data_IF_804965099698
#
_entry.id   IF_804965099698
#
_cell.length_a   1.000
_cell.length_b   1.000
_cell.length_c   1.000
_cell.angle_alpha   90.00
_cell.angle_beta   90.00
_cell.angle_gamma   90.00
#
_symmetry.space_group_name_H-M   'P 1'
#
loop_
_entity.id
_entity.type
_entity.pdbx_description
1 polymer ?
#
# COMPACT_ATOMS: atom_id res chain seq x y z
N UNK A 1 -13.79 -25.77 5.39
CA UNK A 1 -12.27 -26.03 4.59
C UNK A 1 -11.86 -24.79 3.84
N UNK A 2 -12.91 -23.89 2.96
CA UNK A 2 -12.25 -22.61 2.14
C UNK A 2 -12.58 -21.69 3.21
N UNK A 3 -13.21 -21.62 4.56
CA UNK A 3 -12.88 -20.25 5.09
C UNK A 3 -11.49 -20.21 5.48
N UNK A 4 -10.75 -21.39 5.77
CA UNK A 4 -9.70 -21.38 6.70
C UNK A 4 -8.62 -21.22 5.76
N UNK A 5 -8.28 -21.49 4.61
CA UNK A 5 -7.58 -20.86 3.00
C UNK A 5 -7.59 -19.68 3.33
N UNK A 6 -8.74 -18.96 3.31
CA UNK A 6 -8.84 -17.50 2.87
C UNK A 6 -8.09 -16.79 3.89
N UNK A 7 -8.57 -17.61 5.30
CA UNK A 7 -7.62 -16.87 6.39
C UNK A 7 -6.21 -16.56 6.50
N UNK A 8 -5.59 -17.64 5.92
CA UNK A 8 -4.54 -18.19 5.94
C UNK A 8 -3.60 -17.10 4.66
N UNK A 9 -4.35 -17.22 3.45
CA UNK A 9 -4.03 -16.25 2.50
C UNK A 9 -3.89 -14.71 3.63
N UNK A 10 -4.59 -14.41 3.89
CA UNK A 10 -5.07 -12.91 4.68
C UNK A 10 -3.70 -12.65 5.06
N UNK A 11 -3.34 -13.70 6.00
CA UNK A 11 -2.38 -13.50 7.08
C UNK A 11 -0.85 -13.37 6.17
N UNK A 12 -0.90 -14.34 5.28
CA UNK A 12 0.03 -13.82 4.24
C UNK A 12 0.79 -12.45 3.70
N UNK A 13 -0.21 -12.26 3.09
CA UNK A 13 0.28 -10.67 2.45
C UNK A 13 0.48 -9.63 3.12
N UNK A 14 -0.56 -9.52 4.43
CA UNK A 14 -0.20 -9.05 5.15
C UNK A 14 1.58 -8.34 5.85
N UNK A 15 1.66 -10.08 6.04
CA UNK A 15 3.20 -10.38 6.27
C UNK A 15 4.16 -9.77 5.40
N UNK A 16 3.70 -10.06 4.23
CA UNK A 16 4.78 -9.71 3.10
C UNK A 16 4.75 -8.13 3.31
N UNK A 17 4.33 -7.32 3.44
CA UNK A 17 4.12 -5.87 3.38
C UNK A 17 4.68 -5.50 4.82
N UNK A 18 4.70 -5.66 5.53
CA UNK A 18 5.00 -5.93 7.05
C UNK A 18 6.77 -5.94 7.30
N UNK A 19 6.81 -7.26 6.40
CA UNK A 19 8.28 -7.41 6.16
C UNK A 19 9.07 -6.53 5.21
N UNK A 20 8.30 -6.34 3.90
CA UNK A 20 8.20 -5.20 3.28
C UNK A 20 8.97 -4.16 3.80
N UNK A 21 8.47 -3.55 4.21
CA UNK A 21 8.48 -2.26 5.70
C UNK A 21 9.40 -2.20 6.58
N UNK A 22 9.74 -3.50 7.54
CA UNK A 22 11.07 -4.02 8.50
C UNK A 22 11.72 -3.99 7.47
N UNK A 23 12.25 -4.82 6.31
CA UNK A 23 13.08 -4.58 5.98
C UNK A 23 13.48 -3.50 5.28
N UNK A 24 13.21 -2.72 4.96
CA UNK A 24 13.37 -0.95 4.28
C UNK A 24 13.66 -0.03 5.42
N UNK A 25 13.44 -0.08 6.89
CA UNK A 25 13.17 0.11 8.22
C UNK A 25 14.83 -0.54 8.29
N UNK A 26 15.38 -1.34 8.44
CA UNK A 26 16.06 -2.43 8.77
C UNK A 26 17.33 -1.84 7.50
N UNK A 27 16.89 -1.94 5.96
CA UNK A 27 17.98 -1.61 5.31
C UNK A 27 18.78 0.07 5.48
N UNK A 28 17.64 1.01 6.19
CA UNK A 28 17.98 2.01 6.08
C UNK A 28 19.40 2.52 7.78
N UNK A 29 19.16 1.45 8.89
CA UNK A 29 19.64 1.49 9.91
C UNK A 29 20.79 0.93 9.88
N UNK A 30 21.16 -0.07 8.83
CA UNK A 30 22.37 -1.10 8.25
C UNK A 30 23.00 0.25 7.38
N UNK A 31 22.36 0.45 6.97
CA UNK A 31 23.66 1.53 6.12
C UNK A 31 23.82 2.87 6.87
N UNK A 32 23.14 3.14 7.88
CA UNK A 32 23.98 4.09 9.06
C UNK A 32 24.77 3.37 10.04
N UNK A 33 24.84 2.22 10.01
CA UNK A 33 25.81 1.55 10.99
C UNK A 33 27.04 1.23 10.24
N UNK A 34 27.13 0.93 9.00
CA UNK A 34 28.01 1.27 7.71
C UNK A 34 28.84 2.24 7.24
N UNK A 35 28.00 3.49 7.68
CA UNK A 35 28.37 4.79 7.60
C UNK A 35 29.49 4.89 9.20
N UNK A 36 28.93 4.73 10.26
CA UNK A 36 29.68 5.21 11.44
C UNK A 36 30.97 3.92 11.24
N UNK A 37 30.87 2.66 11.02
CA UNK A 37 31.88 1.80 11.20
C UNK A 37 33.14 2.71 9.92
N UNK A 38 32.46 3.00 8.44
CA UNK A 38 33.53 3.69 7.98
C UNK A 38 34.20 4.96 8.12
N UNK A 39 33.41 6.20 9.55
CA UNK A 39 34.06 7.04 9.53
C UNK A 39 34.98 6.61 10.69
N UNK A 40 35.23 5.64 11.68
CA UNK A 40 36.09 4.97 12.38
C UNK A 40 37.10 4.32 11.82
N UNK A 41 36.98 3.57 10.32
CA UNK A 41 38.04 3.25 9.67
C UNK A 41 38.86 4.33 9.20
N UNK A 42 38.02 5.93 8.68
CA UNK A 42 38.97 6.73 8.18
C UNK A 42 39.66 7.26 8.86
N UNK A 43 39.21 7.32 10.50
CA UNK A 43 40.54 7.93 11.81
C UNK A 43 41.66 7.00 11.89
N UNK A 44 41.92 5.93 11.66
CA UNK A 44 42.83 4.95 11.58
C UNK A 44 43.60 4.91 10.51
N UNK A 45 43.21 5.03 9.07
CA UNK A 45 43.84 4.92 8.07
C UNK A 45 45.00 5.49 8.12
N UNK A 46 46.27 5.62 7.26
CA UNK A 46 46.82 6.45 6.85
C UNK A 46 46.63 7.57 5.58
N UNK A 47 47.17 8.87 6.02
CA UNK A 47 46.86 9.71 5.24
C UNK A 47 46.41 9.54 3.37
N UNK A 48 47.25 8.46 2.90
CA UNK A 48 47.28 8.44 1.75
C UNK A 48 45.92 7.91 1.27
N UNK A 49 45.30 6.91 2.21
CA UNK A 49 43.65 6.11 1.83
C UNK A 49 42.55 6.83 2.00
N UNK A 50 42.78 8.21 3.21
CA UNK A 50 41.79 8.86 3.67
C UNK A 50 40.86 9.26 2.72
N UNK A 51 41.15 9.81 1.45
CA UNK A 51 40.40 10.25 0.48
C UNK A 51 39.47 9.22 0.15
N UNK A 52 40.14 8.24 -0.76
CA UNK A 52 39.01 7.47 -0.91
C UNK A 52 38.22 6.89 -0.07
N UNK A 53 38.62 6.76 1.31
CA UNK A 53 37.58 6.00 2.52
C UNK A 53 36.22 7.46 2.59
N UNK A 54 37.31 8.43 2.46
CA UNK A 54 35.78 9.49 2.33
C UNK A 54 34.57 9.55 1.41
N UNK A 55 35.23 9.19 0.01
CA UNK A 55 34.58 9.08 -0.87
C UNK A 55 33.27 8.16 -0.96
N UNK A 56 33.60 7.18 -0.21
CA UNK A 56 32.95 6.04 -0.26
C UNK A 56 31.82 6.16 0.83
N UNK A 57 32.41 6.83 2.22
CA UNK A 57 31.68 7.25 3.06
C UNK A 57 30.54 8.07 2.47
N UNK A 58 30.73 8.52 1.86
CA UNK A 58 29.81 9.66 1.35
C UNK A 58 28.53 9.45 0.40
N UNK A 59 29.19 8.11 -0.26
CA UNK A 59 28.09 7.54 -1.28
C UNK A 59 27.28 6.52 -0.49
N UNK A 60 27.62 6.49 1.11
CA UNK A 60 26.81 5.37 1.82
C UNK A 60 25.75 6.66 2.45
N UNK A 61 26.58 8.03 2.82
CA UNK A 61 25.45 8.87 3.31
C UNK A 61 24.31 9.04 2.13
N UNK A 62 24.41 9.00 0.53
CA UNK A 62 23.97 9.45 -0.60
C UNK A 62 22.80 7.95 -0.48
N UNK A 63 23.49 7.07 -0.49
CA UNK A 63 22.44 5.77 -0.67
C UNK A 63 21.24 5.93 0.78
N UNK A 64 22.07 6.44 1.89
CA UNK A 64 20.99 6.27 3.24
C UNK A 64 20.05 7.54 2.63
N UNK A 65 20.15 8.81 2.03
CA UNK A 65 19.32 10.10 2.15
C UNK A 65 18.30 8.69 1.10
N UNK A 66 18.82 8.30 -0.47
CA UNK A 66 17.88 7.89 -0.95
C UNK A 66 16.75 7.38 -0.94
N UNK A 67 16.90 5.94 0.04
CA UNK A 67 16.21 5.00 1.10
C UNK A 67 15.25 5.38 1.87
N UNK A 68 16.22 6.35 2.45
CA UNK A 68 14.94 7.78 3.41
C UNK A 68 13.76 7.90 2.49
N UNK A 69 14.55 8.74 1.57
CA UNK A 69 13.38 9.81 0.38
C UNK A 69 12.21 8.72 0.01
N UNK A 70 12.92 7.76 -0.56
CA UNK A 70 11.57 6.81 -0.92
C UNK A 70 10.61 6.07 -0.27
N UNK A 71 11.18 5.44 1.38
CA UNK A 71 10.22 5.52 2.25
C UNK A 71 9.45 6.40 2.73
N UNK A 72 9.81 7.67 2.74
CA UNK A 72 8.97 8.86 3.49
C UNK A 72 7.89 9.16 2.19
N UNK A 73 8.38 8.87 0.84
CA UNK A 73 7.56 9.17 -0.30
C UNK A 73 6.25 8.17 -0.65
N UNK A 74 6.63 6.68 -0.26
CA UNK A 74 5.28 5.82 0.12
C UNK A 74 4.58 6.15 1.40
N UNK A 75 5.08 6.69 1.91
CA UNK A 75 4.29 6.95 3.30
C UNK A 75 3.18 7.97 3.00
N UNK A 76 3.79 9.15 2.62
CA UNK A 76 2.86 10.34 2.34
C UNK A 76 1.73 10.00 0.83
N UNK A 77 2.36 9.62 -0.34
CA UNK A 77 1.20 9.02 -0.58
C UNK A 77 0.36 8.12 -0.43
N UNK A 78 0.57 6.96 0.82
CA UNK A 78 -0.82 6.30 1.35
C UNK A 78 -1.37 7.15 2.19
N UNK A 79 -0.84 7.85 2.70
CA UNK A 79 -1.88 8.63 3.58
C UNK A 79 -2.55 9.75 3.23
N UNK A 80 -1.87 10.44 2.16
CA UNK A 80 -3.01 11.25 0.60
C UNK A 80 -3.82 10.36 0.58
N UNK A 81 -3.96 9.51 -0.12
CA UNK A 81 -4.86 8.37 -0.87
C UNK A 81 -5.79 7.73 0.22
N UNK A 82 -5.29 7.70 1.58
CA UNK A 82 -6.63 7.09 2.19
C UNK A 82 -7.36 8.51 2.69
N UNK A 83 -6.80 9.74 2.88
CA UNK A 83 -7.14 10.46 3.13
C UNK A 83 -8.56 10.90 2.12
N UNK A 84 -7.27 10.87 0.81
CA UNK A 84 -8.94 11.33 -0.39
C UNK A 84 -10.14 10.02 -0.05
N UNK A 85 -9.68 9.33 -0.25
CA UNK A 85 -10.79 7.89 0.11
C UNK A 85 -11.80 8.55 0.90
N UNK A 86 -11.40 8.54 2.37
CA UNK A 86 -12.31 8.61 3.64
C UNK A 86 -13.02 10.38 3.33
N UNK A 87 -12.62 10.76 2.49
CA UNK A 87 -13.68 12.59 2.01
C UNK A 87 -14.34 12.14 0.89
N UNK A 88 -14.23 10.93 -0.13
CA UNK A 88 -14.70 10.57 -1.13
C UNK A 88 -16.34 9.78 -0.50
N UNK A 89 -15.74 8.82 0.63
CA UNK A 89 -16.88 8.12 1.06
C UNK A 89 -17.85 9.16 2.32
N UNK A 90 -17.49 10.22 2.57
CA UNK A 90 -18.16 11.30 2.63
C UNK A 90 -18.92 11.01 4.41
N UNK A 91 -20.60 10.69 4.24
CA UNK A 91 -21.16 10.24 5.29
C UNK A 91 -20.98 8.99 5.99
N UNK A 92 -20.24 7.80 5.20
CA UNK A 92 -19.90 6.47 5.27
C UNK A 92 -18.33 6.51 6.27
N UNK A 93 -18.63 5.61 7.30
CA UNK A 93 -17.49 4.83 7.79
C UNK A 93 -16.46 4.08 6.62
N UNK A 94 -15.58 4.52 6.54
CA UNK A 94 -14.60 4.01 5.40
C UNK A 94 -13.40 3.08 6.58
N UNK A 95 -13.84 1.50 6.34
CA UNK A 95 -12.52 0.80 6.98
C UNK A 95 -11.58 0.30 5.99
N UNK A 96 -10.42 0.50 6.20
CA UNK A 96 -9.25 0.31 4.94
C UNK A 96 -8.97 -0.82 5.57
N UNK A 97 -8.59 -2.17 4.98
CA UNK A 97 -7.45 -3.09 5.53
C UNK A 97 -6.62 -3.11 4.31
N UNK A 98 -5.37 -3.54 4.29
CA UNK A 98 -4.10 -4.15 3.46
C UNK A 98 -3.67 -2.50 3.05
N UNK A 99 -2.20 -3.48 1.94
CA UNK A 99 -1.41 -1.61 1.45
C UNK A 99 -2.28 -0.77 0.16
N UNK A 100 -2.34 0.26 0.30
CA UNK A 100 -3.10 1.05 -1.01
C UNK A 100 -2.01 1.40 -1.33
N UNK A 101 -0.28 1.13 -1.40
CA UNK A 101 0.99 1.77 -2.45
C UNK A 101 0.74 0.63 -3.49
N UNK A 102 0.40 -0.95 -2.96
CA UNK A 102 0.19 -1.73 -3.94
C UNK A 102 -0.92 -1.63 -5.52
N UNK A 103 -1.88 -0.35 -4.92
CA UNK A 103 -2.79 -0.11 -5.69
C UNK A 103 -1.78 0.65 -7.20
N UNK A 104 -2.15 -0.03 -8.29
CA UNK A 104 -1.99 0.16 -9.41
C UNK A 104 -2.66 1.79 -10.01
N UNK A 105 -2.41 2.92 -10.85
CA UNK A 105 -3.00 3.79 -10.76
C UNK A 105 -4.65 3.44 -11.33
N UNK A 106 -4.61 2.62 -12.27
CA UNK A 106 -5.93 1.51 -13.31
C UNK A 106 -7.10 1.33 -11.61
N UNK A 107 -5.73 0.59 -10.68
CA UNK A 107 -6.86 0.31 -9.66
C UNK A 107 -7.33 1.21 -8.87
N UNK A 108 -6.80 2.22 -8.58
CA UNK A 108 -6.77 3.50 -7.88
C UNK A 108 -8.37 4.07 -8.00
N UNK A 109 -8.28 4.10 -9.57
CA UNK A 109 -9.53 4.84 -10.46
C UNK A 109 -10.67 3.93 -9.90
N UNK A 110 -10.55 2.55 -9.87
CA UNK A 110 -11.74 1.48 -9.75
C UNK A 110 -12.05 1.46 -8.02
N UNK A 111 -11.24 1.47 -7.55
CA UNK A 111 -11.64 2.06 -6.10
C UNK A 111 -12.23 3.26 -5.84
N UNK A 112 -11.78 4.55 -6.83
CA UNK A 112 -12.14 5.96 -6.31
C UNK A 112 -13.69 5.73 -6.47
N UNK A 113 -13.81 4.93 -7.66
CA UNK A 113 -15.39 4.84 -8.38
C UNK A 113 -16.58 4.48 -7.77
N UNK A 114 -15.59 3.12 -7.25
CA UNK A 114 -16.69 2.49 -6.08
C UNK A 114 -17.07 3.14 -4.76
N UNK A 115 -16.05 3.83 -4.01
CA UNK A 115 -16.07 4.35 -2.77
C UNK A 115 -17.15 5.80 -3.14
N UNK A 116 -17.13 6.51 -4.01
CA UNK A 116 -17.74 7.84 -4.60
C UNK A 116 -19.56 7.05 -5.01
N UNK A 117 -19.46 5.91 -5.43
CA UNK A 117 -20.87 4.90 -6.04
C UNK A 117 -21.40 4.45 -4.47
N UNK A 118 -20.78 4.23 -3.74
CA UNK A 118 -21.08 3.88 -2.38
C UNK A 118 -21.69 4.99 -1.46
N UNK A 119 -21.13 6.28 -1.79
CA UNK A 119 -20.81 7.43 -0.84
C UNK A 119 -23.04 7.96 -1.59
N UNK A 120 -22.88 7.89 -2.79
CA UNK A 120 -23.77 8.45 -3.49
C UNK A 120 -25.06 7.64 -3.16
N UNK A 121 -25.41 6.60 -3.34
CA UNK A 121 -26.52 5.73 -3.90
C UNK A 121 -26.42 4.70 -2.45
N UNK A 122 -25.31 4.26 -1.56
CA UNK A 122 -25.30 3.36 -0.29
C UNK A 122 -26.71 4.04 0.76
N UNK A 123 -28.01 3.08 0.98
CA UNK A 123 -28.19 3.78 2.36
C UNK A 123 -27.46 3.12 4.02
N UNK A 124 -26.45 2.17 3.44
CA UNK A 124 -25.75 1.70 4.93
C UNK A 124 -25.05 2.83 5.11
N UNK A 125 -24.34 2.92 6.19
CA UNK A 125 -23.07 3.56 7.36
C UNK A 125 -21.69 2.89 7.11
N UNK A 126 -21.63 1.72 6.56
CA UNK A 126 -19.95 1.37 6.25
C UNK A 126 -19.63 0.92 5.09
N UNK A 127 -18.29 0.84 4.72
CA UNK A 127 -17.42 0.94 3.71
C UNK A 127 -16.27 -0.10 4.13
N UNK A 128 -16.21 -1.17 3.52
CA UNK A 128 -15.16 -1.89 4.32
C UNK A 128 -14.35 -1.84 2.78
N UNK A 129 -13.52 -1.52 2.54
CA UNK A 129 -11.75 -2.03 1.51
C UNK A 129 -10.43 -2.71 2.10
N UNK A 130 -11.05 -4.06 1.05
CA UNK A 130 -9.90 -4.71 1.73
C UNK A 130 -8.58 -5.08 0.57
N UNK A 131 -7.32 -4.97 0.60
CA UNK A 131 -6.90 -4.73 -1.05
C UNK A 131 -5.57 -6.55 -0.45
N UNK A 132 -4.99 -7.08 -1.10
CA UNK A 132 -4.44 -8.25 -1.80
C UNK A 132 -3.51 -7.98 -2.57
N UNK A 133 -2.53 -8.76 -2.73
CA UNK A 133 -1.78 -8.70 -4.08
C UNK A 133 -3.12 -9.47 -5.07
N UNK A 134 -3.70 -10.11 -4.64
CA UNK A 134 -4.54 -10.77 -6.34
C UNK A 134 -5.79 -9.98 -6.22
N UNK A 135 -6.60 -9.31 -5.62
CA UNK A 135 -7.91 -9.44 -4.72
C UNK A 135 -8.32 -7.80 -4.86
N UNK A 136 -8.99 -6.73 -5.11
CA UNK A 136 -9.09 -5.81 -4.07
C UNK A 136 -10.83 -6.24 -3.76
N UNK A 137 -11.06 -6.00 -2.92
CA UNK A 137 -12.63 -6.28 -2.40
C UNK A 137 -13.55 -4.98 -1.42
N UNK A 138 -14.51 -4.54 -2.01
CA UNK A 138 -14.81 -3.33 -1.95
C UNK A 138 -16.47 -3.84 -1.44
N UNK A 139 -16.62 -4.27 0.24
CA UNK A 139 -17.99 -3.96 0.20
C UNK A 139 -18.57 -2.97 0.99
N UNK A 140 -20.23 -2.47 0.99
CA UNK A 140 -21.13 -1.70 1.90
C UNK A 140 -22.23 -2.43 2.55
N UNK A 141 -22.90 -1.95 3.44
CA UNK A 141 -23.79 -2.50 4.00
C UNK A 141 -25.17 -1.87 3.88
N UNK A 142 -25.05 -1.24 2.26
CA UNK A 142 -26.43 -0.79 1.91
C UNK A 142 -26.33 -1.76 0.64
N UNK A 143 -26.48 -0.53 -0.74
CA UNK A 143 -26.96 -0.95 -1.65
C UNK A 143 -26.24 -0.11 -3.08
N UNK A 144 -24.92 0.09 -2.75
CA UNK A 144 -24.34 1.14 -3.30
C UNK A 144 -23.32 0.70 -4.55
N UNK A 145 -23.05 -0.13 -4.46
CA UNK A 145 -21.84 -0.61 -5.28
C UNK A 145 -22.34 -1.07 -6.66
N UNK A 146 -22.40 -0.38 -7.63
CA UNK A 146 -23.03 -0.64 -9.12
C UNK A 146 -21.80 0.49 -10.16
N UNK A 147 -22.66 -0.23 -11.26
CA UNK A 147 -22.04 1.02 -12.24
C UNK A 147 -20.24 0.81 -12.77
N UNK A 148 -19.55 -0.32 -12.30
CA UNK A 148 -18.48 -0.02 -12.38
C UNK A 148 -17.65 -1.30 -13.41
N UNK A 149 -18.50 -2.25 -13.49
CA UNK A 149 -18.36 -3.13 -14.34
C UNK A 149 -17.30 -3.18 -15.74
N UNK A 150 -17.96 -1.77 -16.47
CA UNK A 150 -17.19 -1.36 -17.66
C UNK A 150 -16.03 -0.91 -18.28
N UNK A 151 -15.71 -0.20 -16.79
CA UNK A 151 -14.67 0.23 -16.13
C UNK A 151 -13.63 -0.85 -16.20
N UNK A 152 -13.90 -1.76 -15.10
CA UNK A 152 -12.76 -3.05 -14.59
C UNK A 152 -12.78 -3.68 -15.91
N UNK A 153 -13.65 -3.80 -17.14
CA UNK A 153 -13.17 -4.58 -18.07
C UNK A 153 -12.42 -3.92 -19.23
N UNK A 154 -12.25 -2.28 -19.19
CA UNK A 154 -12.09 -1.53 -20.28
C UNK A 154 -10.60 -1.70 -19.90
N UNK A 155 -10.25 -1.86 -18.17
CA UNK A 155 -8.62 -1.93 -18.11
C UNK A 155 -8.17 -2.97 -17.49
N UNK A 156 -8.98 -4.33 -18.28
CA UNK A 156 -8.33 -5.47 -18.28
C UNK A 156 -8.80 -6.52 -17.26
N UNK A 157 -9.20 -5.92 -16.19
CA UNK A 157 -9.67 -6.22 -15.16
C UNK A 157 -10.86 -7.71 -15.14
N UNK A 158 -11.50 -8.08 -14.00
CA UNK A 158 -12.54 -9.06 -13.83
C UNK A 158 -13.21 -8.91 -12.13
N UNK A 159 -14.18 -8.29 -12.58
CA UNK A 159 -14.88 -8.07 -11.39
C UNK A 159 -16.37 -9.45 -10.96
N UNK A 160 -16.34 -9.59 -9.95
CA UNK A 160 -17.66 -10.27 -9.13
C UNK A 160 -18.06 -9.49 -8.43
N UNK A 161 -19.77 -9.76 -8.51
CA UNK A 161 -20.61 -8.56 -7.53
C UNK A 161 -21.36 -9.53 -6.38
N UNK A 162 -21.37 -9.49 -5.67
CA UNK A 162 -22.37 -10.21 -4.49
C UNK A 162 -23.37 -9.78 -4.09
N UNK A 163 -24.71 -9.23 -3.58
CA UNK A 163 -25.78 -8.84 -3.18
C UNK A 163 -26.58 -9.85 -2.13
N UNK A 164 -26.76 -9.16 -1.75
CA UNK A 164 -27.55 -10.01 -0.57
C UNK A 164 -28.11 -8.84 0.79
N UNK A 165 -28.65 -9.69 1.70
CA UNK A 165 -29.58 -8.82 3.06
C UNK A 165 -28.29 -8.24 3.26
N UNK A 166 -27.43 -8.12 3.85
CA UNK A 166 -26.36 -7.57 4.39
C UNK A 166 -25.68 -6.98 3.57
N UNK A 167 -25.77 -6.52 2.57
CA UNK A 167 -25.12 -4.93 1.51
C UNK A 167 -24.72 -5.87 0.24
N UNK A 168 -23.85 -5.08 -0.50
CA UNK A 168 -23.07 -5.23 -1.76
C UNK A 168 -21.71 -5.94 -1.11
N UNK A 169 -20.98 -6.60 -2.08
CA UNK A 169 -19.64 -6.99 -2.04
C UNK A 169 -19.65 -6.93 -3.50
N UNK A 170 -18.19 -6.20 -3.79
CA UNK A 170 -17.44 -6.54 -5.12
C UNK A 170 -15.90 -6.62 -4.80
N UNK A 171 -15.80 -7.74 -5.77
CA UNK A 171 -14.30 -8.43 -5.91
C UNK A 171 -13.85 -8.01 -7.43
N UNK A 172 -12.15 -6.96 -7.25
CA UNK A 172 -11.87 -7.04 -8.47
C UNK A 172 -9.99 -7.83 -8.34
N UNK A 173 -10.12 -8.27 -9.77
CA UNK A 173 -8.63 -8.56 -9.77
C UNK A 173 -8.32 -7.94 -11.04
N UNK A 174 -7.40 -6.72 -11.31
CA UNK A 174 -6.84 -6.59 -11.77
C UNK A 174 -5.77 -7.06 -13.07
N UNK A 175 -5.15 -6.86 -13.88
CA UNK A 175 -4.02 -7.53 -14.76
C UNK A 175 -2.79 -7.56 -14.11
#
# INVERSE_FOLDING_TARGET
MLLQKNSQRRSQSSTRIELARDLHDSLAQELVAIGFSLDLLIADLPHKYRSRARDIRFQVTEATQLVRKELFSLRQNESEYQSKLENQAGHLALNVSGDLTILSREAKRVVDELIRNAAMHSKGRNIELSISDEVIVVSDDGQGLFGVGELVESLGGKMNVFTGANGTKVEIRMP
#
